data_IF_312412659453
#
_entry.id   IF_312412659453
#
_cell.length_a   1.000
_cell.length_b   1.000
_cell.length_c   1.000
_cell.angle_alpha   90.00
_cell.angle_beta   90.00
_cell.angle_gamma   90.00
#
_symmetry.space_group_name_H-M   'P 1'
#
loop_
_entity.id
_entity.type
_entity.pdbx_description
1 polymer ?
#
# COMPACT_ATOMS: atom_id res chain seq x y z
N UNK A 1 -8.69 -14.22 1.36
CA UNK A 1 -8.40 -13.73 -0.80
C UNK A 1 -8.72 -12.43 -0.30
N UNK A 2 -7.76 -11.71 -0.53
CA UNK A 2 -7.26 -9.83 -1.21
C UNK A 2 -9.01 -9.11 -1.19
N UNK A 3 -9.59 -8.63 -0.87
CA UNK A 3 -10.65 -7.87 -1.61
C UNK A 3 -10.02 -6.92 -2.10
N UNK A 4 -8.82 -6.61 -2.62
CA UNK A 4 -8.37 -5.33 -3.15
C UNK A 4 -7.79 -5.76 -4.67
N UNK A 5 -7.34 -5.09 -5.64
CA UNK A 5 -6.43 -5.57 -6.89
C UNK A 5 -5.82 -4.25 -6.72
N UNK A 6 -5.00 -4.35 -6.81
CA UNK A 6 -3.71 -2.62 -7.61
C UNK A 6 -3.58 -3.35 -9.05
N UNK A 7 -3.53 -2.37 -9.89
CA UNK A 7 -3.35 -2.00 -11.54
C UNK A 7 -2.48 -1.04 -11.73
N UNK A 8 -2.33 -0.70 -13.35
CA UNK A 8 -1.72 0.28 -13.50
C UNK A 8 -2.52 1.47 -14.32
N UNK A 9 -2.22 2.88 -14.00
CA UNK A 9 -3.01 3.48 -14.92
C UNK A 9 -2.87 3.28 -16.42
N UNK A 10 -3.69 3.85 -17.22
CA UNK A 10 -3.90 3.27 -18.79
C UNK A 10 -3.49 4.30 -19.43
N UNK A 11 -3.17 5.45 -18.46
CA UNK A 11 -2.63 6.91 -19.53
C UNK A 11 -0.98 7.06 -18.26
N UNK A 12 -0.58 6.10 -17.89
CA UNK A 12 1.07 6.60 -17.47
C UNK A 12 1.52 7.24 -18.72
N UNK A 13 1.58 8.67 -18.78
CA UNK A 13 2.28 9.55 -19.71
C UNK A 13 3.61 9.21 -18.78
N UNK A 14 4.83 9.48 -19.68
CA UNK A 14 6.17 9.23 -19.34
C UNK A 14 6.48 9.61 -17.78
N UNK A 15 5.64 10.85 -17.41
CA UNK A 15 5.75 11.60 -15.97
C UNK A 15 5.18 11.55 -14.59
N UNK A 16 4.55 10.21 -14.76
CA UNK A 16 3.89 9.84 -13.51
C UNK A 16 4.91 8.96 -12.43
N UNK A 17 5.12 9.34 -11.55
CA UNK A 17 5.82 9.01 -10.74
C UNK A 17 4.71 7.77 -9.83
N UNK A 18 3.38 7.90 -10.32
CA UNK A 18 2.26 7.02 -9.32
C UNK A 18 1.34 6.44 -9.78
N UNK A 19 2.06 5.29 -10.52
CA UNK A 19 1.22 4.52 -11.35
C UNK A 19 0.41 3.78 -10.88
N UNK A 20 -0.02 3.49 -9.73
CA UNK A 20 -0.64 2.51 -8.80
C UNK A 20 -2.46 2.95 -9.53
N UNK A 21 -3.45 2.53 -9.74
CA UNK A 21 -5.00 2.08 -9.44
C UNK A 21 -5.20 1.27 -8.26
N UNK A 22 -6.17 1.31 -7.87
CA UNK A 22 -7.02 0.22 -6.70
C UNK A 22 -8.24 0.30 -6.50
N UNK A 23 -8.79 -1.10 -7.10
CA UNK A 23 -10.34 -0.72 -7.06
C UNK A 23 -10.62 -2.47 -5.98
N UNK A 24 -11.72 -2.74 -6.01
CA UNK A 24 -12.57 -3.94 -5.10
C UNK A 24 -12.38 -4.99 -6.45
N UNK A 25 -12.17 -6.08 -5.67
CA UNK A 25 -12.23 -7.25 -6.99
C UNK A 25 -13.58 -7.57 -8.00
N UNK A 26 -14.20 -6.84 -7.09
CA UNK A 26 -15.79 -7.56 -8.01
C UNK A 26 -16.82 -5.68 -7.73
N UNK A 27 -16.29 -5.24 -7.47
CA UNK A 27 -17.13 -3.74 -7.86
C UNK A 27 -15.68 -2.55 -7.86
N UNK A 28 -16.46 -0.93 -7.55
CA UNK A 28 -15.59 -0.11 -7.98
C UNK A 28 -15.45 0.44 -6.43
N UNK A 29 -14.45 1.25 -6.01
CA UNK A 29 -13.97 1.50 -4.75
C UNK A 29 -14.77 3.34 -4.73
N UNK A 30 -15.10 3.32 -3.37
CA UNK A 30 -16.24 4.75 -3.21
C UNK A 30 -15.31 5.78 -2.31
N UNK A 31 -14.11 6.14 -2.90
CA UNK A 31 -12.93 7.14 -2.58
C UNK A 31 -13.63 7.80 -2.29
N UNK A 32 -14.86 8.69 -2.50
CA UNK A 32 -15.27 9.50 -1.32
C UNK A 32 -15.30 9.53 0.41
N UNK A 33 -15.41 8.51 0.61
CA UNK A 33 -15.38 7.57 2.15
C UNK A 33 -13.75 7.12 2.17
N UNK A 34 -13.48 5.96 1.69
CA UNK A 34 -12.59 5.49 1.97
C UNK A 34 -10.98 5.91 1.94
N UNK A 35 -10.10 5.35 2.61
CA UNK A 35 -8.70 6.57 2.94
C UNK A 35 -7.83 5.03 2.12
N UNK A 36 -8.14 3.91 1.50
CA UNK A 36 -7.72 3.10 0.67
C UNK A 36 -6.94 3.60 -0.34
N UNK A 37 -7.45 4.62 -0.67
CA UNK A 37 -6.63 5.51 -2.14
C UNK A 37 -4.96 5.60 -1.41
N UNK A 38 -4.94 5.94 -0.26
CA UNK A 38 -3.55 6.47 -0.02
C UNK A 38 -2.58 5.49 -0.45
N UNK A 39 -2.98 3.96 -0.18
CA UNK A 39 -1.86 2.81 -1.04
C UNK A 39 -1.49 2.96 -1.85
N UNK A 40 -2.68 3.53 -3.24
CA UNK A 40 -2.52 3.80 -4.74
C UNK A 40 -1.62 4.85 -5.27
N UNK A 41 -1.96 5.62 -3.92
CA UNK A 41 -1.35 7.20 -4.34
C UNK A 41 0.43 7.11 -4.19
N UNK A 42 0.86 6.14 -3.61
CA UNK A 42 2.61 6.21 -3.14
C UNK A 42 3.29 6.37 -4.41
N UNK A 43 4.18 7.18 -4.25
CA UNK A 43 5.28 7.30 -5.73
C UNK A 43 5.90 5.99 -5.73
N UNK A 44 6.33 5.89 -6.76
CA UNK A 44 7.47 4.58 -7.20
C UNK A 44 8.71 4.34 -5.70
N UNK A 45 8.91 5.53 -6.07
CA UNK A 45 10.39 5.85 -5.32
C UNK A 45 10.12 5.67 -3.69
N UNK A 46 9.18 5.88 -3.30
CA UNK A 46 8.25 5.84 -1.83
C UNK A 46 8.11 4.44 -1.31
N UNK A 47 7.90 3.46 -2.50
CA UNK A 47 7.30 2.22 -1.98
C UNK A 47 8.37 1.39 -0.91
N UNK A 48 9.39 1.80 -0.88
CA UNK A 48 10.56 1.06 -0.40
C UNK A 48 10.12 1.39 1.33
N UNK A 49 9.96 2.91 1.72
CA UNK A 49 10.01 3.27 2.91
C UNK A 49 8.11 3.12 3.41
N UNK A 50 7.26 3.07 2.26
CA UNK A 50 6.16 2.22 2.95
C UNK A 50 6.03 0.91 2.88
N UNK A 51 6.51 0.02 2.14
CA UNK A 51 6.66 -1.22 3.13
C UNK A 51 7.35 -1.79 4.02
N UNK A 52 8.45 -0.88 4.50
CA UNK A 52 9.53 -1.17 5.60
C UNK A 52 8.26 -0.96 7.07
N UNK A 53 7.83 0.39 6.93
CA UNK A 53 6.60 0.78 7.93
C UNK A 53 5.65 -0.40 8.06
N UNK A 54 5.30 -0.68 7.00
CA UNK A 54 4.08 -2.37 7.05
C UNK A 54 5.02 -3.21 7.74
N UNK A 55 6.33 -3.66 7.60
CA UNK A 55 6.84 -4.60 8.16
C UNK A 55 7.26 -4.40 9.67
N UNK A 56 7.66 -3.31 9.81
CA UNK A 56 7.87 -3.21 10.99
C UNK A 56 6.76 -2.75 12.14
N UNK A 57 5.28 -3.20 11.31
CA UNK A 57 4.07 -2.68 12.50
C UNK A 57 3.93 -1.08 12.70
N UNK A 58 4.38 -0.17 12.03
CA UNK A 58 5.02 1.23 12.54
C UNK A 58 3.79 1.94 12.36
N UNK A 59 3.47 3.24 11.72
CA UNK A 59 3.01 4.50 10.96
C UNK A 59 3.71 4.47 9.65
N UNK A 60 3.15 4.90 9.01
CA UNK A 60 3.37 5.82 7.73
C UNK A 60 2.38 7.07 7.25
N UNK A 61 2.91 8.19 7.54
CA UNK A 61 2.01 9.29 6.92
C UNK A 61 2.83 10.09 5.68
N UNK A 62 1.82 10.75 5.01
CA UNK A 62 2.30 12.19 4.11
C UNK A 62 1.37 13.00 4.55
N UNK A 63 1.70 14.04 5.05
CA UNK A 63 0.81 15.22 5.66
C UNK A 63 -0.57 14.59 6.16
N UNK A 64 -1.70 14.34 5.58
CA UNK A 64 -3.10 14.06 6.57
C UNK A 64 -3.33 12.97 6.02
N UNK A 65 -2.65 11.88 5.42
CA UNK A 65 -2.83 10.87 5.05
C UNK A 65 -1.75 9.78 5.52
N UNK A 66 -2.51 8.26 5.67
CA UNK A 66 -1.31 7.40 6.19
C UNK A 66 -1.65 6.75 6.25
N UNK A 67 -1.30 5.61 6.80
CA UNK A 67 -1.86 4.49 8.05
C UNK A 67 -1.52 3.95 9.74
N UNK A 68 -2.27 3.22 9.79
CA UNK A 68 -1.34 3.04 11.54
C UNK A 68 -1.85 1.64 12.15
N UNK A 69 -1.02 0.92 12.61
CA UNK A 69 -1.03 -0.28 13.45
C UNK A 69 -2.01 -0.36 14.65
N UNK A 70 -2.56 -0.76 14.95
CA UNK A 70 -3.00 -0.82 16.35
C UNK A 70 -4.33 -0.89 16.71
N UNK A 71 -4.79 -0.70 18.22
CA UNK A 71 -6.09 -0.36 18.27
C UNK A 71 -6.81 0.75 17.27
N UNK A 72 -8.05 0.78 17.19
CA UNK A 72 -8.81 2.07 16.49
C UNK A 72 -9.81 1.75 17.32
N UNK A 73 -10.40 2.87 17.67
CA UNK A 73 -11.52 3.38 18.09
C UNK A 73 -12.92 3.79 16.61
N UNK A 74 -13.86 3.65 16.86
CA UNK A 74 -14.76 3.81 15.70
C UNK A 74 -16.35 3.76 16.85
N UNK A 75 -16.66 5.18 16.55
CA UNK A 75 -18.28 4.99 17.26
C UNK A 75 -18.73 3.82 18.46
N UNK A 76 -17.58 4.25 19.61
CA UNK A 76 -17.50 3.51 20.89
C UNK A 76 -17.09 2.22 20.85
N UNK A 77 -16.72 1.49 19.74
CA UNK A 77 -16.28 0.36 19.29
C UNK A 77 -14.65 0.30 19.26
N UNK A 78 -13.96 -0.45 19.87
CA UNK A 78 -12.43 -0.29 20.31
C UNK A 78 -11.88 -1.96 19.39
N UNK A 79 -11.48 -1.59 18.37
CA UNK A 79 -10.77 -2.86 17.78
C UNK A 79 -9.13 -3.15 18.48
N UNK A 80 -9.48 -3.73 19.63
CA UNK A 80 -8.12 -4.03 20.22
C UNK A 80 -7.50 -5.51 19.69
N UNK A 81 -8.30 -6.42 20.28
CA UNK A 81 -7.81 -7.70 20.36
C UNK A 81 -7.69 -8.65 18.50
N UNK A 82 -8.43 -7.53 17.59
CA UNK A 82 -7.88 -8.06 16.41
C UNK A 82 -6.80 -7.48 15.51
N UNK A 83 -6.09 -7.12 15.49
CA UNK A 83 -4.94 -6.66 15.11
C UNK A 83 -5.28 -5.89 13.93
N UNK A 84 -5.76 -5.00 13.86
CA UNK A 84 -5.94 -4.12 12.90
C UNK A 84 -5.44 -2.35 12.04
N UNK A 85 -5.47 -2.69 10.67
CA UNK A 85 -4.74 -1.20 10.57
C UNK A 85 -6.00 -0.16 9.90
N UNK A 86 -5.46 1.22 10.61
CA UNK A 86 -6.73 1.91 10.24
C UNK A 86 -5.67 2.93 8.43
N UNK A 87 -6.29 3.27 7.79
CA UNK A 87 -5.64 3.70 6.48
C UNK A 87 -6.43 4.92 7.07
N UNK A 88 -6.18 5.95 6.03
CA UNK A 88 -6.48 7.46 5.95
C UNK A 88 -6.23 8.55 5.09
N UNK A 89 -6.81 9.13 4.70
CA UNK A 89 -6.80 9.81 3.80
C UNK A 89 -7.54 11.18 3.66
N UNK A 90 -6.89 12.64 4.00
CA UNK A 90 -7.81 13.13 4.67
C UNK A 90 -8.41 13.22 6.23
N UNK A 91 -9.47 14.47 6.72
CA UNK A 91 -9.76 14.31 7.90
C UNK A 91 -10.76 13.17 7.89
N UNK A 92 -11.61 12.90 6.96
CA UNK A 92 -12.77 11.87 6.61
C UNK A 92 -12.71 10.32 6.25
N UNK A 93 -11.93 10.04 5.23
CA UNK A 93 -11.73 8.99 4.49
C UNK A 93 -10.42 7.90 5.76
N UNK A 94 -11.54 6.74 5.88
CA UNK A 94 -10.83 6.07 6.62
C UNK A 94 -11.07 4.62 6.32
N UNK A 95 -9.96 3.29 6.15
CA UNK A 95 -10.52 2.03 5.67
C UNK A 95 -10.21 1.30 6.85
N UNK A 96 -10.59 0.44 7.48
CA UNK A 96 -10.01 -0.52 8.43
C UNK A 96 -9.89 -1.67 8.05
N UNK A 97 -8.85 -2.44 7.88
CA UNK A 97 -8.09 -3.89 7.72
C UNK A 97 -7.49 -3.89 8.47
N UNK A 98 -7.76 -5.95 8.33
CA UNK A 98 -7.04 -6.61 9.31
C UNK A 98 -5.80 -6.63 9.30
N UNK A 99 -4.55 -7.10 9.64
CA UNK A 99 -3.20 -7.31 9.69
C UNK A 99 -3.02 -7.87 8.23
N UNK A 100 -3.96 -9.19 8.26
CA UNK A 100 -3.54 -10.15 7.29
C UNK A 100 -4.10 -9.34 5.22
N UNK A 101 -5.08 -9.12 5.49
CA UNK A 101 -5.30 -7.55 4.79
C UNK A 101 -4.30 -7.00 4.04
N UNK A 102 -3.97 -6.35 5.00
CA UNK A 102 -2.80 -5.17 4.87
C UNK A 102 -1.69 -6.02 4.50
N UNK A 103 -1.10 -7.03 4.87
CA UNK A 103 0.21 -7.08 4.27
C UNK A 103 -0.04 -8.34 3.23
N UNK A 104 -1.60 -8.77 2.79
CA UNK A 104 -1.51 -9.32 1.06
C UNK A 104 -2.01 -7.76 0.65
N UNK A 105 -2.09 -6.81 0.82
CA UNK A 105 -2.02 -5.73 -0.06
C UNK A 105 -0.57 -5.00 -0.27
N UNK A 106 -0.54 -5.10 0.77
CA UNK A 106 1.37 -4.24 0.87
C UNK A 106 1.82 -5.28 -0.01
N UNK A 107 1.93 -6.36 -0.35
CA UNK A 107 2.75 -7.72 -0.74
C UNK A 107 2.33 -7.07 -2.41
N UNK A 108 1.30 -7.10 -2.74
CA UNK A 108 0.98 -6.48 -4.20
C UNK A 108 1.16 -5.28 -4.67
N UNK A 109 1.28 -4.61 -3.79
CA UNK A 109 1.70 -3.38 -4.20
C UNK A 109 3.31 -3.52 -4.53
N UNK A 110 3.96 -3.81 -3.65
CA UNK A 110 5.26 -4.63 -4.00
C UNK A 110 5.90 -5.17 -5.09
N UNK A 111 5.19 -6.49 -5.57
CA UNK A 111 5.21 -6.91 -6.69
C UNK A 111 4.68 -5.97 -7.78
N UNK A 112 3.35 -5.53 -7.77
CA UNK A 112 3.57 -4.69 -8.84
C UNK A 112 4.25 -3.47 -9.06
N UNK A 113 4.81 -3.05 -7.99
CA UNK A 113 6.39 -1.77 -7.95
C UNK A 113 7.55 -2.47 -9.22
N UNK A 114 7.86 -3.48 -8.56
CA UNK A 114 8.79 -4.31 -9.85
C UNK A 114 8.65 -4.02 -11.11
N UNK A 115 6.98 -4.71 -11.45
CA UNK A 115 6.59 -4.69 -13.06
C UNK A 115 6.33 -3.10 -13.34
N UNK A 116 6.37 -2.22 -12.26
CA UNK A 116 5.93 -0.59 -12.67
C UNK A 116 7.65 -0.38 -13.24
N UNK A 117 8.45 -1.13 -12.44
CA UNK A 117 10.10 -0.43 -12.68
C UNK A 117 10.19 -0.68 -14.31
N UNK A 118 10.35 -1.96 -14.46
CA UNK A 118 10.46 -2.76 -15.85
C UNK A 118 9.17 -1.49 -16.93
N UNK A 119 8.19 -2.20 -16.61
CA UNK A 119 7.47 -1.61 -17.60
C UNK A 119 7.17 -0.25 -18.12
N UNK A 120 7.51 0.52 -17.22
CA UNK A 120 7.56 1.84 -17.21
C UNK A 120 9.11 2.90 -17.64
N UNK A 121 10.42 1.30 -17.32
CA UNK A 121 11.31 2.13 -17.92
C UNK A 121 12.08 2.86 -16.32
N UNK A 122 11.47 2.80 -15.54
CA UNK A 122 12.11 3.95 -13.98
C UNK A 122 13.32 3.59 -14.21
N UNK A 123 14.40 2.43 -13.98
CA UNK A 123 15.69 2.79 -14.11
C UNK A 123 16.21 3.47 -15.00
N UNK A 124 16.25 3.15 -16.21
CA UNK A 124 16.50 3.69 -17.28
C UNK A 124 16.19 5.43 -17.37
N UNK A 125 15.28 5.98 -16.76
CA UNK A 125 14.94 7.28 -16.26
C UNK A 125 15.42 7.83 -15.24
N UNK A 126 16.25 6.94 -14.44
CA UNK A 126 16.79 7.68 -13.15
C UNK A 126 15.83 7.68 -12.34
N UNK A 127 14.31 7.16 -12.24
CA UNK A 127 13.50 7.51 -11.03
C UNK A 127 14.06 6.87 -10.10
N UNK A 128 14.05 5.22 -10.47
CA UNK A 128 15.08 4.29 -9.22
C UNK A 128 16.16 3.83 -9.59
N UNK A 129 16.67 3.00 -8.86
CA UNK A 129 18.33 2.12 -8.96
C UNK A 129 17.79 0.98 -8.61
N UNK A 130 19.34 -0.01 -8.59
CA UNK A 130 19.05 -1.22 -7.84
C UNK A 130 18.94 -1.25 -6.45
N UNK A 131 19.33 -0.26 -5.55
CA UNK A 131 19.06 -0.30 -4.23
C UNK A 131 17.90 -0.26 -4.24
N UNK A 132 16.65 0.38 -4.64
CA UNK A 132 15.29 0.64 -4.71
C UNK A 132 14.75 -0.52 -4.95
N UNK A 133 15.22 -1.19 -6.13
CA UNK A 133 14.62 -2.58 -6.78
C UNK A 133 15.34 -3.67 -5.31
N UNK A 134 16.22 -4.11 -4.36
CA UNK A 134 16.86 -5.15 -3.46
C UNK A 134 15.96 -4.58 -2.50
N UNK A 135 15.60 -3.54 -2.16
CA UNK A 135 14.62 -2.86 -1.16
C UNK A 135 13.57 -3.67 -1.38
N UNK A 136 13.01 -3.34 -2.00
CA UNK A 136 11.08 -3.91 -2.41
C UNK A 136 11.30 -4.96 -2.43
N UNK A 137 12.29 -6.17 -3.15
CA UNK A 137 12.81 -7.63 -2.96
C UNK A 137 12.80 -8.01 -1.70
N UNK A 138 13.62 -7.73 -0.84
CA UNK A 138 13.62 -7.43 0.13
C UNK A 138 12.38 -8.01 1.33
N UNK A 139 11.76 -6.50 0.91
CA UNK A 139 10.28 -6.61 1.93
C UNK A 139 9.10 -7.56 1.34
N UNK A 140 9.43 -8.13 0.09
CA UNK A 140 8.63 -8.60 -0.40
C UNK A 140 8.65 -10.08 0.51
N UNK A 141 9.70 -10.60 0.13
CA UNK A 141 10.04 -12.02 1.01
C UNK A 141 9.53 -11.84 2.61
N UNK A 142 9.86 -10.72 3.35
CA UNK A 142 9.47 -10.63 4.63
C UNK A 142 7.64 -10.44 4.77
N UNK A 143 7.14 -9.80 4.22
CA UNK A 143 5.76 -9.85 3.44
C UNK A 143 5.48 -11.36 3.87
N UNK A 144 5.95 -12.06 2.51
CA UNK A 144 5.19 -13.57 2.22
C UNK A 144 5.61 -14.51 3.65
N UNK A 145 6.40 -14.24 4.39
CA UNK A 145 7.04 -14.92 5.96
C UNK A 145 5.87 -14.30 7.06
N UNK A 146 5.17 -12.98 7.11
CA UNK A 146 4.66 -12.44 7.91
C UNK A 146 3.10 -13.48 7.25
N UNK A 147 2.83 -13.16 6.16
CA UNK A 147 1.35 -14.02 5.98
C UNK A 147 1.57 -15.56 6.03
N UNK A 148 2.65 -16.41 6.14
CA UNK A 148 3.06 -17.57 6.92
C UNK A 148 2.38 -18.07 7.86
N UNK A 149 3.01 -16.61 8.83
CA UNK A 149 2.60 -17.07 10.11
C UNK A 149 1.66 -16.67 10.74
N UNK A 150 0.60 -16.66 10.31
CA UNK A 150 -0.84 -15.78 10.49
C UNK A 150 -1.71 -16.83 9.93
#
# INVERSE_FOLDING_TARGET
MNKYIIYFKEDVTNEMDKPFLINYVNEDIDFIWEGIGYVADQRIQDIPSFLLAVINKGEHHIGSDGFVFGPVIENDIVWLDKGVVKIYQGKKKKTILSYKQFYELSLQLGEKALEAADLFKFKEKGTVDDKWEQEIISAILELKELLKSK
#
